data_IF_551632553250
#
_entry.id   IF_551632553250
#
_cell.length_a   1.000
_cell.length_b   1.000
_cell.length_c   1.000
_cell.angle_alpha   90.00
_cell.angle_beta   90.00
_cell.angle_gamma   90.00
#
_symmetry.space_group_name_H-M   'P 1'
#
loop_
_entity.id
_entity.type
_entity.pdbx_description
1 polymer ?
#
# COMPACT_ATOMS: atom_id res chain seq x y z
N UNK A 1 4.87 11.78 0.91
CA UNK A 1 3.70 12.74 0.85
C UNK A 1 2.90 12.53 2.58
N UNK A 2 2.38 13.36 2.81
CA UNK A 2 1.61 13.39 4.18
C UNK A 2 0.99 12.46 4.42
N UNK A 3 0.45 12.04 5.77
CA UNK A 3 -0.38 11.57 6.17
C UNK A 3 -1.37 12.08 6.92
N UNK A 4 -2.51 11.67 6.01
CA UNK A 4 -4.24 12.36 6.36
C UNK A 4 -4.84 11.80 7.58
N UNK A 5 -4.59 10.75 7.58
CA UNK A 5 -5.33 9.95 8.59
C UNK A 5 -6.83 9.12 7.03
N UNK A 6 -6.66 9.04 6.31
CA UNK A 6 -7.78 8.95 5.01
C UNK A 6 -6.66 8.46 3.83
N UNK A 7 -7.42 7.55 2.70
CA UNK A 7 -6.55 6.72 1.52
C UNK A 7 -5.73 8.14 0.68
N UNK A 8 -4.53 8.22 0.58
CA UNK A 8 -3.77 8.48 0.34
C UNK A 8 -3.69 8.59 -1.54
N UNK A 9 -3.65 9.72 -2.55
CA UNK A 9 -4.31 9.32 -3.64
C UNK A 9 -3.26 10.10 -4.65
N UNK A 10 -2.41 10.83 -3.91
CA UNK A 10 -1.47 11.47 -4.76
C UNK A 10 -0.08 10.85 -5.21
N UNK A 11 -0.56 9.77 -6.32
CA UNK A 11 0.02 8.47 -6.58
C UNK A 11 1.06 8.87 -7.66
N UNK A 12 1.05 10.23 -8.66
CA UNK A 12 1.76 11.03 -9.31
C UNK A 12 3.08 11.19 -8.77
N UNK A 13 3.24 11.43 -7.31
CA UNK A 13 4.23 11.35 -6.34
C UNK A 13 5.37 10.15 -6.25
N UNK A 14 4.86 9.24 -6.22
CA UNK A 14 5.13 7.83 -6.44
C UNK A 14 6.26 7.37 -7.32
N UNK A 15 7.85 6.65 -6.92
CA UNK A 15 8.57 5.97 -7.74
C UNK A 15 8.74 4.75 -7.43
N UNK A 16 8.66 3.75 -8.47
CA UNK A 16 9.29 2.49 -7.62
C UNK A 16 10.70 2.25 -6.42
N UNK A 17 10.30 1.26 -5.90
CA UNK A 17 11.31 1.98 -4.82
C UNK A 17 10.56 1.89 -3.12
N UNK A 18 9.89 3.15 -3.63
CA UNK A 18 9.02 3.84 -2.60
C UNK A 18 8.50 3.06 -1.33
N UNK A 19 8.69 3.59 0.04
CA UNK A 19 7.93 2.84 0.59
C UNK A 19 6.39 3.30 0.79
N UNK A 20 5.51 2.01 1.08
CA UNK A 20 4.43 2.75 1.13
C UNK A 20 3.52 2.00 2.43
N UNK A 21 3.36 2.87 3.26
CA UNK A 21 2.34 2.76 4.78
C UNK A 21 1.10 2.35 4.59
N UNK A 22 0.95 1.68 5.60
CA UNK A 22 -0.85 1.15 5.86
C UNK A 22 -1.55 0.99 7.46
N UNK A 23 -2.94 1.58 7.63
CA UNK A 23 -3.12 1.08 8.63
C UNK A 23 -3.76 -0.20 8.80
N UNK A 24 -3.26 -1.31 9.70
CA UNK A 24 -3.69 -2.24 9.78
C UNK A 24 -4.51 -2.24 10.78
N UNK A 25 -5.21 -1.70 11.61
CA UNK A 25 -5.55 -2.05 12.57
C UNK A 25 -7.81 -1.93 12.61
N UNK A 26 -8.24 -2.55 13.27
CA UNK A 26 -9.57 -1.91 12.57
C UNK A 26 -10.15 -0.91 12.80
N UNK A 27 -10.09 0.30 13.38
CA UNK A 27 -10.15 1.33 13.09
C UNK A 27 -9.51 1.84 12.13
N UNK A 28 -9.79 2.89 10.78
CA UNK A 28 -9.12 3.35 10.03
C UNK A 28 -8.70 4.97 10.55
N UNK A 29 -7.51 5.28 10.79
CA UNK A 29 -7.09 6.15 11.05
C UNK A 29 -5.28 6.74 10.78
N UNK A 30 -4.56 7.76 11.17
CA UNK A 30 -3.25 8.03 10.74
C UNK A 30 -2.50 6.48 11.50
N UNK A 31 -2.27 6.00 12.28
CA UNK A 31 -1.81 5.11 12.45
C UNK A 31 -0.74 3.94 11.74
N UNK A 32 0.21 3.87 11.50
CA UNK A 32 0.70 2.70 10.72
C UNK A 32 1.37 1.41 11.06
N UNK A 33 0.91 0.41 10.71
CA UNK A 33 0.96 -0.90 11.49
C UNK A 33 1.80 -2.18 9.68
N UNK A 34 1.21 -1.60 8.91
CA UNK A 34 2.22 -2.17 7.68
C UNK A 34 2.68 -1.43 6.76
N UNK A 35 3.80 -2.12 5.99
CA UNK A 35 4.25 -1.57 5.15
C UNK A 35 4.94 -2.81 3.94
N UNK A 36 5.32 -1.89 2.93
CA UNK A 36 5.46 -2.85 1.70
C UNK A 36 6.19 -1.41 0.26
N UNK A 37 6.63 -2.17 -0.31
CA UNK A 37 7.30 -1.13 -1.15
C UNK A 37 6.39 -1.38 -2.86
N UNK A 38 6.49 0.02 -3.17
CA UNK A 38 5.74 0.73 -4.35
C UNK A 38 6.73 -0.31 -5.21
N UNK A 39 5.92 -0.81 -6.26
CA UNK A 39 6.71 -1.01 -7.43
C UNK A 39 6.28 -0.35 -8.73
N UNK A 40 5.34 0.28 -9.02
CA UNK A 40 4.69 1.21 -10.22
C UNK A 40 3.41 0.58 -10.14
N UNK A 41 3.19 0.49 -11.91
CA UNK A 41 1.58 0.67 -12.33
C UNK A 41 1.75 -0.74 -13.51
N UNK A 42 0.38 -1.65 -12.94
CA UNK A 42 1.46 -2.73 -14.10
C UNK A 42 -0.35 -2.57 -15.44
N UNK A 43 -0.18 -3.56 -16.42
CA UNK A 43 -0.42 -3.70 -17.89
C UNK A 43 -1.88 -3.01 -17.73
N UNK A 44 -2.73 -2.89 -16.41
CA UNK A 44 -4.30 -2.76 -16.48
C UNK A 44 -4.33 -1.45 -15.56
N UNK A 45 -2.98 -0.88 -15.94
CA UNK A 45 -3.10 0.87 -15.17
C UNK A 45 -2.94 1.05 -13.57
N UNK A 46 -2.82 -0.21 -12.78
CA UNK A 46 -3.03 -0.25 -11.43
C UNK A 46 -2.06 0.44 -10.81
N UNK A 47 -1.85 0.62 -9.64
CA UNK A 47 -0.89 0.94 -8.79
C UNK A 47 -0.37 -0.05 -7.65
N UNK A 48 0.75 -0.75 -8.11
CA UNK A 48 0.94 -1.86 -7.28
C UNK A 48 1.93 -2.19 -6.55
N UNK A 49 2.08 -2.90 -5.32
CA UNK A 49 2.78 -2.87 -4.19
C UNK A 49 3.13 -4.40 -4.15
N UNK A 50 4.73 -4.59 -3.23
CA UNK A 50 4.79 -5.87 -2.49
C UNK A 50 5.03 -5.31 -1.18
N UNK A 51 4.66 -6.52 -0.51
CA UNK A 51 5.29 -6.53 1.11
C UNK A 51 5.22 -8.38 1.73
N UNK A 52 5.59 -8.01 2.25
CA UNK A 52 5.18 -9.31 3.25
C UNK A 52 3.59 -9.60 4.22
N UNK A 53 3.59 -10.95 3.55
CA UNK A 53 2.46 -11.30 4.40
C UNK A 53 1.92 -12.23 5.20
N UNK A 54 1.32 -12.07 6.41
CA UNK A 54 1.28 -13.58 7.30
C UNK A 54 0.57 -14.28 6.68
N UNK A 55 -0.34 -14.24 5.82
CA UNK A 55 -1.08 -15.49 4.69
C UNK A 55 -0.31 -15.96 4.01
N UNK A 56 1.20 -15.81 3.56
CA UNK A 56 1.70 -16.07 2.59
C UNK A 56 2.98 -16.33 3.23
N UNK A 57 2.97 -16.16 4.48
CA UNK A 57 4.02 -16.35 5.06
C UNK A 57 5.65 -15.91 4.74
N UNK A 58 5.58 -14.91 3.88
CA UNK A 58 6.60 -14.01 3.44
C UNK A 58 6.23 -13.22 2.34
N UNK A 59 7.38 -12.78 1.68
CA UNK A 59 7.08 -11.64 0.13
C UNK A 59 6.55 -11.94 -0.85
N UNK A 60 5.30 -11.26 -0.68
CA UNK A 60 3.61 -11.46 -1.66
C UNK A 60 3.65 -10.34 -2.78
N UNK A 61 3.88 -10.37 -4.20
CA UNK A 61 3.74 -9.44 -4.63
C UNK A 61 2.04 -9.47 -4.89
N UNK A 62 1.72 -10.99 -5.12
CA UNK A 62 -0.19 -11.48 -5.16
C UNK A 62 -0.50 -10.96 -3.91
N UNK A 63 -2.44 -11.03 -4.74
CA UNK A 63 -3.33 -10.51 -4.22
C UNK A 63 -3.63 -11.04 -2.95
N UNK A 64 -2.81 -11.90 -2.33
CA UNK A 64 -3.29 -13.24 -1.38
C UNK A 64 -3.23 -12.37 0.40
N UNK A 65 -4.23 -12.59 1.01
CA UNK A 65 -4.88 -11.85 1.87
C UNK A 65 -5.16 -10.29 1.53
N UNK A 66 -5.14 -9.81 0.46
CA UNK A 66 -6.24 -8.35 -0.06
C UNK A 66 -4.60 -8.11 -1.28
N UNK A 67 -5.92 -7.20 -1.83
CA UNK A 67 -5.09 -7.01 -3.35
C UNK A 67 -4.09 -6.39 -2.90
N UNK A 68 -3.10 -6.37 -3.69
CA UNK A 68 -1.77 -5.22 -4.29
C UNK A 68 -2.23 -4.03 -4.85
N UNK A 69 -2.67 -3.49 -4.22
CA UNK A 69 -3.51 -2.10 -4.70
C UNK A 69 -3.82 -1.33 -3.98
N UNK A 70 -2.97 0.07 -4.44
CA UNK A 70 -3.04 1.63 -3.85
C UNK A 70 -4.11 2.55 -4.01
N UNK A 71 -4.86 1.92 -5.23
CA UNK A 71 -5.82 2.62 -5.81
C UNK A 71 -7.04 1.74 -5.59
N UNK A 72 -6.83 0.52 -4.66
CA UNK A 72 -8.86 -0.16 -5.32
C UNK A 72 -9.50 -0.22 -3.91
N UNK A 73 -10.57 0.10 -3.85
CA UNK A 73 -11.39 -0.31 -2.87
C UNK A 73 -11.26 -1.40 -2.37
N UNK A 74 -10.69 -2.16 -2.00
CA UNK A 74 -9.73 -3.29 -1.18
C UNK A 74 -9.26 -3.07 0.05
N UNK A 75 -8.90 -4.26 0.51
CA UNK A 75 -7.99 -4.51 1.89
C UNK A 75 -6.88 -3.00 1.96
N UNK A 76 -5.75 -3.30 0.97
CA UNK A 76 -4.71 -2.12 1.17
C UNK A 76 -5.22 -1.08 0.98
N UNK A 77 -5.87 -0.38 -0.55
CA UNK A 77 -6.01 0.20 -0.77
C UNK A 77 -6.45 1.49 0.32
N UNK A 78 -8.02 0.76 0.52
CA UNK A 78 -8.54 2.10 1.80
C UNK A 78 -7.81 2.22 3.01
N UNK A 79 -6.66 1.65 3.15
CA UNK A 79 -5.84 1.27 4.21
C UNK A 79 -4.00 2.30 3.83
N UNK A 80 -4.20 2.69 2.58
CA UNK A 80 -3.03 3.51 2.09
C UNK A 80 -3.15 4.47 3.13
N UNK A 81 -2.01 5.32 3.51
CA UNK A 81 -2.08 6.57 4.12
C UNK A 81 -1.04 7.33 3.85
N UNK A 82 0.13 6.87 3.41
CA UNK A 82 1.73 7.53 2.84
C UNK A 82 2.45 7.24 2.21
N UNK A 83 3.49 7.69 1.78
CA UNK A 83 4.76 7.14 1.00
C UNK A 83 5.98 7.74 1.58
N UNK A 84 6.94 7.23 2.20
CA UNK A 84 8.35 8.04 2.01
C UNK A 84 9.49 7.37 0.54
N UNK A 85 10.62 8.10 0.38
CA UNK A 85 11.45 7.93 -0.31
C UNK A 85 12.47 8.04 1.05
N UNK A 86 13.43 7.73 0.83
CA UNK A 86 15.08 6.90 1.32
C UNK A 86 16.15 7.35 0.39
#
# INVERSE_FOLDING_TARGET
MPNRGTQAREYERLNAGDLVFFNGGPVLNDHIEHMGMYLGVDSDGRHRFISSRTKANGPTLGDTGGDSLLDGSGHYGVRFRTARRI
#
